data_IF_970938302704
#
_entry.id   IF_970938302704
#
_cell.length_a   1.000
_cell.length_b   1.000
_cell.length_c   1.000
_cell.angle_alpha   90.00
_cell.angle_beta   90.00
_cell.angle_gamma   90.00
#
_symmetry.space_group_name_H-M   'P 1'
#
loop_
_entity.id
_entity.type
_entity.pdbx_description
1 polymer ?
#
# COMPACT_ATOMS: atom_id res chain seq x y z
N UNK A 1 10.38 8.43 7.99
CA UNK A 1 10.65 8.72 9.16
C UNK A 1 9.50 7.82 10.24
N UNK A 2 9.84 6.40 11.20
CA UNK A 2 8.18 5.93 11.52
C UNK A 2 9.13 6.24 13.06
N UNK A 3 8.19 6.14 13.95
CA UNK A 3 8.37 6.15 15.78
C UNK A 3 7.06 5.27 16.02
N UNK A 4 7.51 4.33 16.90
CA UNK A 4 6.37 3.26 17.77
C UNK A 4 6.48 4.08 18.95
N UNK A 5 5.26 4.12 19.11
CA UNK A 5 4.75 4.52 20.83
C UNK A 5 3.69 3.55 21.15
N UNK A 6 3.87 3.02 22.03
CA UNK A 6 3.08 1.54 22.39
C UNK A 6 2.75 0.50 20.69
N UNK A 7 1.58 0.73 20.70
CA UNK A 7 0.73 0.27 19.19
C UNK A 7 0.71 1.25 18.31
N UNK A 8 0.91 2.24 18.63
CA UNK A 8 0.33 3.10 17.51
C UNK A 8 2.09 3.61 16.92
N UNK A 9 1.62 3.88 15.36
CA UNK A 9 2.96 4.07 14.72
C UNK A 9 2.76 5.88 14.62
N UNK A 10 3.67 6.51 14.75
CA UNK A 10 3.88 7.67 13.82
C UNK A 10 4.86 7.65 12.71
N UNK A 11 3.98 7.56 11.40
CA UNK A 11 5.00 7.81 10.31
C UNK A 11 4.89 8.86 9.83
N UNK A 12 6.15 9.69 8.70
CA UNK A 12 6.13 10.59 8.19
C UNK A 12 7.44 10.19 6.94
N UNK A 13 6.54 10.89 5.62
CA UNK A 13 7.55 10.35 4.57
C UNK A 13 6.90 11.55 3.91
N UNK A 14 8.44 11.62 2.76
CA UNK A 14 8.47 12.91 1.88
C UNK A 14 9.41 12.55 1.00
N UNK A 15 8.89 12.21 -0.70
CA UNK A 15 9.16 11.97 -1.77
C UNK A 15 10.43 12.75 -2.39
N UNK A 16 11.46 11.89 -2.57
CA UNK A 16 13.02 12.02 -2.73
C UNK A 16 13.15 12.47 -4.14
N UNK A 17 12.20 11.11 -5.48
CA UNK A 17 12.47 11.09 -6.55
C UNK A 17 12.25 11.93 -7.10
N UNK A 18 13.13 12.30 -8.23
CA UNK A 18 13.72 13.85 -9.25
C UNK A 18 12.89 13.75 -9.97
N UNK A 19 11.77 14.65 -10.40
CA UNK A 19 11.28 15.11 -11.43
C UNK A 19 9.96 15.04 -11.27
N UNK A 20 9.61 14.08 -10.29
CA UNK A 20 8.16 13.66 -9.59
C UNK A 20 7.21 14.80 -9.08
N UNK A 21 6.03 14.68 -8.64
CA UNK A 21 5.57 16.12 -8.14
C UNK A 21 5.76 15.83 -6.31
N UNK A 22 6.01 16.73 -6.02
CA UNK A 22 6.54 16.34 -4.53
C UNK A 22 5.04 16.10 -4.04
N UNK A 23 5.50 14.71 -2.80
CA UNK A 23 4.49 14.19 -1.81
C UNK A 23 4.77 14.04 -0.60
N UNK A 24 3.90 14.36 0.50
CA UNK A 24 4.13 14.31 1.90
C UNK A 24 3.04 13.68 2.54
N UNK A 25 3.62 12.55 3.18
CA UNK A 25 2.71 12.06 4.34
C UNK A 25 3.08 11.80 5.48
N UNK A 26 2.23 12.46 6.84
CA UNK A 26 2.03 12.01 8.20
C UNK A 26 1.27 11.89 8.84
N UNK A 27 1.00 10.82 9.38
CA UNK A 27 0.06 10.26 10.21
C UNK A 27 0.30 9.61 10.99
N UNK A 28 -0.73 9.45 12.12
CA UNK A 28 -0.24 8.12 13.02
C UNK A 28 -1.50 7.51 13.07
N UNK A 29 -1.31 5.87 12.78
CA UNK A 29 -2.22 4.85 13.24
C UNK A 29 -1.65 3.92 14.07
N UNK A 30 -2.83 3.10 14.01
CA UNK A 30 -2.67 1.85 15.35
C UNK A 30 -3.54 0.91 14.79
N UNK A 31 -3.63 -1.02 15.09
CA UNK A 31 -4.44 -1.38 15.19
C UNK A 31 -5.60 -1.10 16.44
N UNK A 32 -6.79 -1.55 16.15
CA UNK A 32 -7.50 -1.25 16.73
C UNK A 32 -8.25 -3.06 17.49
N UNK A 33 -8.04 -3.95 17.04
CA UNK A 33 -8.70 -5.12 16.91
C UNK A 33 -7.46 -6.51 16.47
N UNK A 34 -7.74 -7.88 16.93
CA UNK A 34 -7.07 -9.02 16.50
C UNK A 34 -7.17 -8.90 15.03
N UNK A 35 -5.72 -9.90 14.71
CA UNK A 35 -5.49 -10.25 13.34
C UNK A 35 -6.96 -11.35 12.70
N UNK A 36 -7.34 -11.04 11.68
CA UNK A 36 -8.14 -11.99 10.89
C UNK A 36 -7.91 -11.91 9.46
N UNK A 37 -8.10 -13.20 9.19
CA UNK A 37 -8.41 -13.46 7.24
C UNK A 37 -9.05 -12.78 6.22
N UNK A 38 -9.44 -11.97 5.18
CA UNK A 38 -9.96 -11.42 3.91
C UNK A 38 -10.49 -13.27 4.13
N UNK A 39 -11.74 -13.03 3.71
CA UNK A 39 -12.43 -13.85 3.11
C UNK A 39 -12.52 -13.69 1.85
N UNK A 40 -12.71 -14.95 0.94
CA UNK A 40 -12.87 -14.76 -0.69
C UNK A 40 -14.06 -14.22 -0.78
N UNK A 41 -14.36 -13.40 -1.47
CA UNK A 41 -15.15 -12.32 -1.94
C UNK A 41 -16.01 -11.07 -1.02
N UNK A 42 -14.84 -10.96 -0.33
CA UNK A 42 -14.99 -9.82 0.67
C UNK A 42 -13.84 -8.16 0.16
N UNK A 43 -14.48 -7.63 0.10
CA UNK A 43 -13.40 -6.17 0.09
C UNK A 43 -12.08 -6.58 0.12
N UNK A 44 -12.01 -6.84 1.83
CA UNK A 44 -10.59 -6.75 2.41
C UNK A 44 -10.04 -7.68 1.26
N UNK A 45 -10.66 -8.55 1.11
CA UNK A 45 -9.90 -9.91 -0.10
C UNK A 45 -9.56 -9.66 -1.50
N UNK A 46 -10.57 -8.52 -1.76
CA UNK A 46 -9.98 -8.08 -3.53
C UNK A 46 -9.31 -6.88 -2.83
N UNK A 47 -8.90 -6.05 -2.09
CA UNK A 47 -7.68 -5.22 -1.91
C UNK A 47 -6.12 -6.05 -1.87
N UNK A 48 -5.97 -6.86 -1.35
CA UNK A 48 -4.92 -7.39 -0.62
C UNK A 48 -4.57 -8.78 -1.55
N UNK A 49 -5.39 -9.64 -2.09
CA UNK A 49 -4.77 -11.16 -2.64
C UNK A 49 -5.03 -10.72 -3.75
N UNK A 50 -3.16 -9.97 -4.42
CA UNK A 50 -2.58 -9.64 -5.42
C UNK A 50 -1.12 -10.51 -5.55
N UNK A 51 -1.57 -11.39 -6.63
CA UNK A 51 -0.25 -12.09 -6.55
C UNK A 51 0.39 -11.71 -7.44
N UNK A 52 0.82 -10.36 -8.14
CA UNK A 52 1.56 -9.78 -9.03
C UNK A 52 1.76 -8.06 -9.02
N UNK A 53 2.80 -7.55 -9.14
CA UNK A 53 3.09 -6.30 -9.23
C UNK A 53 3.04 -5.46 -10.75
N UNK A 54 2.91 -4.35 -10.87
CA UNK A 54 3.54 -3.77 -12.22
C UNK A 54 3.89 -2.84 -12.23
N UNK A 55 5.31 -2.46 -12.93
CA UNK A 55 5.55 -1.09 -12.63
C UNK A 55 6.33 -0.91 -14.46
N UNK A 56 7.21 0.49 -14.43
CA UNK A 56 7.86 0.54 -15.69
C UNK A 56 9.16 0.42 -15.68
N UNK A 57 9.65 -0.31 -16.32
CA UNK A 57 11.02 -0.97 -16.91
C UNK A 57 11.90 -0.02 -17.84
N UNK A 58 13.11 -0.18 -17.83
CA UNK A 58 14.09 0.70 -18.68
C UNK A 58 13.07 1.21 -20.23
N UNK A 59 12.56 2.62 -20.48
CA UNK A 59 12.80 2.74 -21.38
C UNK A 59 10.81 2.98 -21.74
N UNK A 60 10.29 2.92 -20.05
CA UNK A 60 8.85 2.69 -20.00
C UNK A 60 7.93 1.68 -20.25
N UNK A 61 8.95 0.47 -20.81
CA UNK A 61 8.04 -0.73 -20.83
C UNK A 61 7.75 -1.35 -20.03
N UNK A 62 6.43 -1.86 -20.24
CA UNK A 62 5.27 -2.34 -18.60
C UNK A 62 6.10 -3.61 -18.43
N UNK A 63 6.33 -4.34 -17.18
CA UNK A 63 6.97 -5.00 -16.54
C UNK A 63 6.22 -5.73 -15.57
N UNK A 64 6.16 -6.93 -15.00
CA UNK A 64 5.41 -7.51 -14.25
C UNK A 64 6.81 -8.11 -13.25
N UNK A 65 6.07 -8.64 -11.86
CA UNK A 65 6.84 -9.14 -11.44
C UNK A 65 5.78 -10.33 -10.15
N UNK A 66 5.80 -11.42 -10.37
CA UNK A 66 4.99 -12.48 -9.33
C UNK A 66 5.64 -12.32 -8.06
N UNK A 67 4.59 -12.23 -7.33
CA UNK A 67 4.71 -11.96 -5.90
C UNK A 67 3.51 -12.91 -5.11
N UNK A 68 4.26 -13.73 -4.09
CA UNK A 68 3.78 -14.63 -3.30
C UNK A 68 3.85 -14.48 -1.95
N UNK A 69 2.83 -14.45 -1.23
CA UNK A 69 2.40 -14.28 -0.25
C UNK A 69 1.51 -15.29 0.69
N UNK A 70 1.40 -15.31 1.86
CA UNK A 70 -0.04 -16.25 2.70
C UNK A 70 -0.97 -15.06 2.54
N UNK A 71 -1.93 -15.29 2.83
CA UNK A 71 -3.11 -14.10 2.97
C UNK A 71 -3.19 -13.59 4.60
N UNK A 72 -3.57 -12.05 3.78
CA UNK A 72 -2.51 -11.17 4.81
C UNK A 72 -3.11 -10.95 6.28
N UNK A 73 -2.36 -10.95 7.17
CA UNK A 73 -3.00 -10.95 8.99
C UNK A 73 -3.41 -9.18 9.18
N UNK A 74 -4.42 -9.34 8.51
CA UNK A 74 -5.13 -8.40 8.40
C UNK A 74 -5.96 -7.35 10.03
N UNK A 75 -5.85 -6.40 10.46
CA UNK A 75 -6.71 -5.92 12.04
C UNK A 75 -7.38 -4.76 11.19
N UNK A 76 -8.05 -4.62 12.15
CA UNK A 76 -9.17 -2.82 11.99
C UNK A 76 -8.09 -2.25 13.01
N UNK A 77 -8.16 -1.05 12.20
CA UNK A 77 -7.14 0.26 12.29
C UNK A 77 -7.81 1.21 12.21
N UNK A 78 -7.23 2.29 12.91
CA UNK A 78 -7.47 3.52 12.97
C UNK A 78 -6.30 4.63 12.15
N UNK A 79 -6.27 5.49 11.87
CA UNK A 79 -5.65 6.46 11.26
C UNK A 79 -6.06 8.00 11.08
N UNK A 80 -5.20 8.80 11.73
CA UNK A 80 -5.34 10.31 12.00
C UNK A 80 -4.26 10.85 10.80
N UNK A 81 -4.64 11.85 9.94
CA UNK A 81 -3.71 12.11 8.93
C UNK A 81 -3.61 13.66 8.75
N UNK A 82 -2.22 13.92 9.76
CA UNK A 82 -1.91 15.58 9.61
C UNK A 82 -1.95 16.07 7.77
N UNK A 83 -1.46 15.50 6.93
CA UNK A 83 -0.99 15.65 5.66
C UNK A 83 -1.06 14.34 4.43
N UNK A 84 -1.59 14.43 3.82
CA UNK A 84 -1.81 13.51 3.18
C UNK A 84 -1.69 14.18 1.58
N UNK A 85 -0.67 14.62 0.72
CA UNK A 85 -0.67 14.69 -0.39
C UNK A 85 -0.56 13.80 -1.22
N UNK A 86 -0.98 12.10 -1.04
CA UNK A 86 -0.77 11.45 -2.06
C UNK A 86 -1.29 11.58 -3.23
N UNK A 87 -2.70 11.65 -2.88
CA UNK A 87 -3.34 11.10 -4.31
C UNK A 87 -3.28 12.09 -5.04
N UNK A 88 -3.35 13.81 -4.69
CA UNK A 88 -2.96 14.69 -5.07
C UNK A 88 -1.60 15.13 -6.21
N UNK A 89 -0.47 14.64 -5.37
CA UNK A 89 0.78 14.15 -6.50
C UNK A 89 0.26 12.91 -8.01
N UNK A 90 -0.70 12.21 -7.60
CA UNK A 90 -1.23 11.14 -8.54
C UNK A 90 -2.15 12.08 -9.47
N UNK A 91 -2.62 13.23 -9.32
CA UNK A 91 -3.83 14.24 -9.79
C UNK A 91 -5.39 13.78 -9.60
N UNK A 92 -5.32 12.77 -8.52
CA UNK A 92 -6.56 11.93 -8.11
C UNK A 92 -7.29 12.61 -6.94
N UNK A 93 -8.52 12.73 -7.19
CA UNK A 93 -9.42 13.49 -6.26
C UNK A 93 -9.60 12.64 -5.50
N UNK A 94 -9.65 12.85 -4.08
CA UNK A 94 -10.12 11.81 -2.89
C UNK A 94 -11.61 12.71 -2.00
N UNK A 95 -12.76 11.46 -2.62
CA UNK A 95 -14.05 11.35 -1.76
C UNK A 95 -13.99 12.09 -0.41
N UNK A 96 -14.66 13.15 0.32
CA UNK A 96 -14.47 13.49 1.38
C UNK A 96 -14.92 13.00 1.92
N UNK A 97 -15.08 11.89 2.96
CA UNK A 97 -15.33 10.61 3.21
C UNK A 97 -14.05 9.85 4.09
N UNK A 98 -14.64 9.08 5.61
CA UNK A 98 -13.32 8.38 6.56
C UNK A 98 -12.83 7.15 5.73
N UNK A 99 -12.14 7.13 5.40
CA UNK A 99 -11.04 6.31 4.75
C UNK A 99 -11.46 4.39 5.76
N UNK A 100 -11.28 3.93 4.22
CA UNK A 100 -11.02 2.08 4.87
C UNK A 100 -9.89 2.11 5.11
N UNK A 101 -9.43 1.45 6.61
CA UNK A 101 -8.43 1.50 7.02
C UNK A 101 -8.20 -0.47 7.40
N UNK A 102 -7.17 -0.92 7.09
CA UNK A 102 -6.66 -1.98 7.39
C UNK A 102 -4.85 -2.17 7.95
N UNK A 103 -5.03 -2.65 9.00
CA UNK A 103 -3.29 -2.83 9.76
C UNK A 103 -2.65 -3.82 9.46
N UNK A 104 -1.73 -4.36 9.07
CA UNK A 104 -0.59 -5.78 9.41
C UNK A 104 0.40 -5.17 9.27
N UNK A 105 0.90 -6.12 10.78
CA UNK A 105 2.31 -5.25 11.75
C UNK A 105 3.51 -6.14 10.59
N UNK A 106 3.26 -7.30 9.92
CA UNK A 106 4.19 -7.91 8.96
C UNK A 106 3.30 -9.06 8.31
N UNK A 107 4.27 -9.43 6.68
CA UNK A 107 4.03 -10.06 6.36
C UNK A 107 5.09 -10.70 5.51
N UNK A 108 6.05 -12.21 5.22
CA UNK A 108 6.45 -12.32 4.55
C UNK A 108 5.80 -12.62 3.07
N UNK A 109 7.25 -12.02 2.04
CA UNK A 109 6.55 -12.26 0.89
C UNK A 109 8.09 -12.49 -0.19
N UNK A 110 7.84 -13.56 -0.75
CA UNK A 110 8.32 -14.19 -2.25
C UNK A 110 8.53 -13.29 -3.63
N UNK A 111 9.45 -12.51 -3.78
CA UNK A 111 9.19 -11.20 -4.58
C UNK A 111 10.17 -12.09 -6.15
N UNK A 112 9.48 -12.61 -7.72
CA UNK A 112 10.65 -12.87 -8.46
C UNK A 112 11.09 -11.91 -9.41
N UNK A 113 12.00 -11.88 -10.21
CA UNK A 113 12.43 -11.21 -11.01
C UNK A 113 11.38 -10.72 -12.04
N UNK A 114 11.53 -9.20 -12.70
CA UNK A 114 10.64 -8.70 -13.10
C UNK A 114 10.85 -8.78 -14.51
N UNK A 115 9.73 -9.44 -15.49
CA UNK A 115 9.75 -9.78 -16.71
C UNK A 115 9.00 -8.63 -17.63
N UNK A 116 9.46 -8.92 -18.67
CA UNK A 116 8.50 -7.80 -19.86
C UNK A 116 7.30 -8.28 -19.92
N UNK A 117 6.13 -7.64 -20.37
CA UNK A 117 4.90 -8.00 -20.78
C UNK A 117 4.32 -8.08 -22.33
N UNK A 118 4.66 -8.99 -23.23
CA UNK A 118 3.99 -9.28 -24.33
C UNK A 118 2.38 -8.63 -24.53
N UNK A 119 2.62 -7.74 -25.30
CA UNK A 119 0.75 -7.49 -25.79
C UNK A 119 0.27 -8.73 -25.88
N UNK A 120 -0.79 -9.04 -25.66
CA UNK A 120 -2.13 -9.97 -26.05
C UNK A 120 -1.89 -10.49 -27.90
N UNK A 121 -1.66 -10.94 -28.17
CA UNK A 121 -1.88 -11.18 -29.75
C UNK A 121 -3.65 -11.53 -30.08
#
# INVERSE_FOLDING_TARGET
>A
QMDVVGDAVRYQSRRTHRGAPTADLRADYAATGAVRRAQPGTLEHWLTERYCLYTTGRGGRLVRGEIHHLPWPLQPAEAAFDVNTMADAAGLSLPSVEPLTHFAKSIDVAVWALEGIQPAT
#
